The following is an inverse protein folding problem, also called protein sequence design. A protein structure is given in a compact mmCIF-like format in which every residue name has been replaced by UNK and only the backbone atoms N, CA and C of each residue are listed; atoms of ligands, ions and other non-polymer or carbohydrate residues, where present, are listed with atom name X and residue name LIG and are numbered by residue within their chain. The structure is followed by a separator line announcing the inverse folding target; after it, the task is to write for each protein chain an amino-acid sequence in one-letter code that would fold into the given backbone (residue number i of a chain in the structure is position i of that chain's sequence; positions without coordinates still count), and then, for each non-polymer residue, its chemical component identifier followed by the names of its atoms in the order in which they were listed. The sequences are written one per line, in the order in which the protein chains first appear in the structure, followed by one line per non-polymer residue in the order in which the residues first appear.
data_IF_462382881142
#
_entry.id   IF_462382881142
#
_cell.length_a   1.000
_cell.length_b   1.000
_cell.length_c   1.000
_cell.angle_alpha   90.00
_cell.angle_beta   90.00
_cell.angle_gamma   90.00
#
_symmetry.space_group_name_H-M   'P 1'
#
loop_
_entity.id
_entity.type
_entity.pdbx_description
1 polymer ?
#
# COMPACT_ATOMS: atom_id res chain seq x y z
N UNK A 1 48.64 -19.76 -15.26
CA UNK A 1 47.98 -18.58 -14.70
C UNK A 1 46.49 -18.94 -14.85
N UNK A 2 46.16 -18.92 -13.56
CA UNK A 2 44.63 -18.92 -12.99
C UNK A 2 43.79 -17.20 -13.84
N UNK A 3 42.81 -17.36 -14.56
CA UNK A 3 41.54 -16.70 -14.94
C UNK A 3 40.74 -16.53 -14.00
N UNK A 4 40.83 -15.90 -13.18
CA UNK A 4 40.13 -15.56 -12.30
C UNK A 4 38.52 -14.69 -13.05
N UNK A 5 37.28 -14.93 -13.15
CA UNK A 5 36.17 -14.75 -13.79
C UNK A 5 35.20 -13.95 -12.58
N UNK A 6 34.79 -12.64 -13.18
CA UNK A 6 34.10 -12.13 -11.76
C UNK A 6 32.80 -12.01 -12.62
N UNK A 7 32.20 -12.49 -11.35
CA UNK A 7 30.72 -12.67 -12.15
C UNK A 7 29.93 -11.40 -11.27
N UNK A 8 29.34 -10.01 -12.37
CA UNK A 8 28.98 -9.03 -11.85
C UNK A 8 27.67 -9.53 -12.23
N UNK A 9 27.27 -9.93 -10.52
CA UNK A 9 25.34 -9.83 -10.38
C UNK A 9 25.29 -8.38 -10.70
N UNK A 10 24.57 -7.94 -11.85
CA UNK A 10 23.60 -7.00 -11.64
C UNK A 10 22.20 -6.69 -11.13
N UNK A 11 22.61 -6.34 -9.54
CA UNK A 11 21.16 -5.96 -9.13
C UNK A 11 20.27 -5.27 -9.68
N UNK A 12 19.61 -5.41 -10.72
CA UNK A 12 18.34 -4.67 -11.52
C UNK A 12 17.69 -4.09 -10.30
N UNK A 13 17.93 -2.85 -9.78
CA UNK A 13 16.79 -2.25 -9.01
C UNK A 13 15.52 -1.74 -9.71
N UNK A 14 14.57 -2.59 -9.29
CA UNK A 14 12.84 -2.22 -9.99
C UNK A 14 12.44 -1.15 -8.96
N UNK A 15 12.68 0.00 -9.57
CA UNK A 15 12.15 1.24 -8.97
C UNK A 15 10.49 1.62 -8.76
N UNK A 16 9.96 0.25 -9.88
CA UNK A 16 8.33 0.07 -9.66
C UNK A 16 7.64 -0.69 -10.14
N UNK A 17 6.63 -1.92 -9.44
CA UNK A 17 6.04 -2.68 -10.12
C UNK A 17 5.33 -3.49 -9.43
N UNK A 18 4.12 -4.01 -10.15
CA UNK A 18 3.41 -4.80 -9.24
C UNK A 18 4.20 -5.74 -8.49
N UNK A 19 3.19 -6.26 -7.64
CA UNK A 19 3.71 -7.02 -6.81
C UNK A 19 1.78 -8.26 -6.46
N UNK A 20 2.07 -9.33 -5.96
CA UNK A 20 0.85 -9.83 -5.34
C UNK A 20 1.18 -11.01 -4.02
N UNK A 21 -0.06 -10.86 -3.59
CA UNK A 21 0.77 -11.92 -1.97
C UNK A 21 -0.94 -12.87 -2.16
N UNK A 22 -0.46 -13.96 -1.36
CA UNK A 22 -1.94 -14.86 -1.24
C UNK A 22 -2.45 -14.08 0.19
N UNK A 23 -3.42 -13.95 0.30
CA UNK A 23 -3.49 -13.54 1.89
C UNK A 23 -5.43 -13.73 1.81
N UNK A 24 -5.63 -14.09 2.98
CA UNK A 24 -7.22 -15.08 3.11
C UNK A 24 -7.69 -15.92 1.99
N UNK A 25 -6.81 -16.65 1.53
CA UNK A 25 -6.71 -17.74 0.48
C UNK A 25 -7.07 -16.96 -0.90
N UNK A 26 -6.65 -15.62 -1.12
CA UNK A 26 -6.84 -14.85 -2.28
C UNK A 26 -6.18 -13.98 -2.77
N UNK A 27 -5.61 -14.11 -4.23
CA UNK A 27 -4.47 -13.25 -4.76
C UNK A 27 -4.73 -11.68 -4.44
N UNK A 28 -4.22 -11.12 -4.08
CA UNK A 28 -4.29 -9.93 -3.57
C UNK A 28 -2.81 -8.78 -4.19
N UNK A 29 -3.14 -7.85 -4.96
CA UNK A 29 -2.24 -7.73 -5.91
C UNK A 29 -2.12 -5.97 -5.13
N UNK A 30 -0.91 -5.18 -5.52
CA UNK A 30 -0.57 -4.21 -5.39
C UNK A 30 0.57 -3.11 -6.11
N UNK A 31 0.93 -2.38 -6.14
CA UNK A 31 2.01 -1.78 -6.96
C UNK A 31 2.85 -0.65 -6.07
N UNK A 32 3.73 -1.13 -6.30
CA UNK A 32 5.04 -0.05 -5.74
C UNK A 32 5.95 0.63 -6.39
N UNK A 33 6.02 1.93 -6.17
CA UNK A 33 6.34 3.16 -6.74
C UNK A 33 7.97 3.68 -5.14
N UNK A 34 9.16 3.01 -5.91
CA UNK A 34 9.97 3.28 -4.97
C UNK A 34 10.98 4.50 -5.88
N UNK A 35 11.67 5.36 -4.11
CA UNK A 35 12.33 6.05 -4.89
C UNK A 35 13.66 5.76 -5.81
N UNK A 36 13.91 6.20 -6.75
CA UNK A 36 15.24 5.87 -8.18
C UNK A 36 16.91 6.25 -7.48
N UNK A 37 16.51 7.06 -6.24
CA UNK A 37 17.71 7.11 -5.70
C UNK A 37 17.84 7.56 -4.25
N UNK A 38 17.40 6.52 -3.30
CA UNK A 38 17.92 6.65 -1.83
C UNK A 38 18.64 6.27 -1.43
N UNK A 39 19.60 6.80 -0.46
CA UNK A 39 20.79 6.34 -0.11
C UNK A 39 20.56 5.87 1.54
N UNK A 40 19.01 6.15 1.91
CA UNK A 40 18.53 6.16 3.27
C UNK A 40 17.62 4.96 3.39
N UNK A 41 17.08 4.67 4.22
CA UNK A 41 15.45 3.42 4.34
C UNK A 41 14.53 4.80 4.10
N UNK A 42 13.45 4.28 2.86
CA UNK A 42 12.29 5.24 2.36
C UNK A 42 11.15 5.17 3.24
N UNK A 43 10.81 5.95 3.90
CA UNK A 43 9.41 5.92 4.29
C UNK A 43 8.33 5.32 3.17
N UNK A 44 7.26 5.14 4.14
CA UNK A 44 5.86 4.64 2.82
C UNK A 44 5.07 4.87 2.98
N UNK A 45 4.33 5.10 1.99
CA UNK A 45 2.93 6.10 1.87
C UNK A 45 1.58 5.13 1.11
N UNK A 46 0.57 4.43 1.73
CA UNK A 46 -0.35 3.89 1.35
C UNK A 46 -1.61 4.50 0.67
N UNK A 47 -1.83 4.78 -0.01
CA UNK A 47 -2.32 5.26 -0.93
C UNK A 47 -3.36 4.62 -1.67
N UNK A 48 -4.62 4.87 -1.45
CA UNK A 48 -6.14 3.56 -1.29
C UNK A 48 -7.33 4.20 -1.86
N UNK A 49 -7.58 3.87 -3.11
CA UNK A 49 -8.46 4.24 -3.97
C UNK A 49 -10.42 3.74 -3.32
N UNK A 50 -10.76 4.69 -3.99
CA UNK A 50 -12.48 4.60 -3.75
C UNK A 50 -13.19 3.82 -3.90
N UNK A 51 -14.43 3.49 -3.52
CA UNK A 51 -15.38 2.25 -4.13
C UNK A 51 -15.28 2.26 -5.48
N UNK A 52 -15.84 0.85 -5.94
CA UNK A 52 -15.37 1.00 -7.34
C UNK A 52 -13.93 1.28 -8.37
N UNK A 53 -13.22 2.07 -7.65
CA UNK A 53 -12.08 2.23 -8.34
C UNK A 53 -10.85 1.50 -8.23
N UNK A 54 -9.69 1.50 -8.81
CA UNK A 54 -8.62 0.66 -9.26
C UNK A 54 -7.32 1.30 -8.45
N UNK A 55 -6.01 0.19 -7.94
CA UNK A 55 -4.51 1.29 -7.77
C UNK A 55 -4.13 1.93 -9.01
N UNK A 56 -4.44 1.27 -10.30
CA UNK A 56 -4.03 1.60 -11.31
C UNK A 56 -4.95 3.47 -11.71
N UNK A 57 -6.32 3.09 -11.22
CA UNK A 57 -7.54 4.61 -11.30
C UNK A 57 -6.09 5.78 -10.47
N UNK A 58 -6.01 5.14 -8.80
CA UNK A 58 -5.77 5.54 -7.66
C UNK A 58 -3.91 6.19 -8.18
N UNK A 59 -3.31 5.46 -8.95
CA UNK A 59 -1.64 6.33 -9.27
C UNK A 59 -2.30 7.49 -10.50
N UNK A 60 -3.14 7.21 -11.51
CA UNK A 60 -3.07 8.44 -12.02
C UNK A 60 -3.85 9.56 -11.92
N UNK A 61 -5.02 9.62 -10.73
CA UNK A 61 -5.51 10.89 -9.92
C UNK A 61 -4.92 11.55 -9.38
N UNK A 62 -4.22 10.87 -8.28
CA UNK A 62 -2.93 11.49 -7.66
C UNK A 62 -1.81 11.64 -7.70
N UNK A 63 -1.05 10.85 -8.53
CA UNK A 63 -0.07 11.18 -8.76
C UNK A 63 1.08 11.38 -7.75
N UNK A 64 0.51 10.75 -6.59
CA UNK A 64 1.54 10.80 -5.38
C UNK A 64 3.21 10.36 -5.18
N UNK A 65 3.23 9.47 -6.59
CA UNK A 65 5.16 9.60 -6.32
C UNK A 65 5.31 11.13 -7.02
N UNK A 66 4.99 11.68 -7.30
CA UNK A 66 5.85 13.06 -7.76
C UNK A 66 5.89 13.99 -6.84
N UNK A 67 5.34 13.59 -5.84
CA UNK A 67 5.43 14.64 -4.84
C UNK A 67 5.93 13.50 -3.50
N UNK A 68 6.09 12.51 -3.36
CA UNK A 68 6.61 11.66 -2.48
C UNK A 68 8.07 11.18 -2.61
N UNK A 69 8.23 11.16 -4.05
CA UNK A 69 10.06 10.75 -3.84
C UNK A 69 10.76 11.57 -3.72
N UNK A 70 10.47 13.10 -3.90
CA UNK A 70 11.59 14.02 -3.42
C UNK A 70 11.85 14.04 -2.03
N UNK A 71 10.69 13.43 -1.58
CA UNK A 71 10.59 13.75 0.22
C UNK A 71 11.39 12.42 0.85
N UNK A 72 11.96 11.55 -0.51
CA UNK A 72 12.23 10.04 0.13
C UNK A 72 11.28 8.87 0.87
N UNK A 73 9.98 9.15 0.12
CA UNK A 73 8.83 8.36 0.17
C UNK A 73 8.73 7.39 -0.61
N UNK A 74 8.51 6.36 -0.41
CA UNK A 74 7.74 5.14 -1.46
C UNK A 74 6.59 5.46 -1.43
N UNK A 75 5.76 5.09 -2.83
CA UNK A 75 4.45 4.85 -2.46
C UNK A 75 3.93 3.12 -2.88
N UNK A 76 2.77 3.22 -1.94
CA UNK A 76 1.95 1.29 -2.59
C UNK A 76 0.87 1.65 -2.92
N UNK A 77 0.11 1.48 -3.79
CA UNK A 77 -1.41 1.78 -4.37
C UNK A 77 -1.84 0.02 -4.43
N UNK A 78 -2.78 -0.44 -3.29
CA UNK A 78 -3.00 -1.89 -2.90
C UNK A 78 -4.55 -1.53 -3.94
N UNK A 79 -5.07 -3.17 -4.34
CA UNK A 79 -5.64 -2.92 -4.78
C UNK A 79 -7.05 -3.55 -4.06
N UNK A 80 -7.55 -2.98 -4.00
CA UNK A 80 -9.42 -3.46 -3.14
C UNK A 80 -9.99 -4.64 -3.17
N UNK A 81 -10.46 -5.49 -2.68
CA UNK A 81 -11.37 -6.93 -3.52
C UNK A 81 -12.53 -6.40 -4.45
N UNK A 82 -12.84 -7.01 -5.05
CA UNK A 82 -14.76 -7.34 -5.83
C UNK A 82 -15.02 -8.29 -4.86
N UNK A 83 -15.02 -8.52 -4.11
CA UNK A 83 -16.08 -9.49 -3.48
C UNK A 83 -17.46 -8.45 -2.99
N UNK A 84 -18.53 -10.16 -2.54
CA UNK A 84 -19.74 -9.47 -2.75
C UNK A 84 -20.48 -9.47 -4.15
N UNK A 85 -20.86 -7.97 -4.34
CA UNK A 85 -21.15 -7.17 -5.47
C UNK A 85 -20.46 -7.35 -6.65
N UNK A 86 -19.63 -7.69 -6.94
CA UNK A 86 -17.82 -7.98 -7.78
C UNK A 86 -17.58 -6.47 -8.12
N UNK A 87 -17.51 -5.45 -7.15
CA UNK A 87 -16.86 -4.50 -7.10
C UNK A 87 -15.94 -3.97 -6.61
N UNK A 88 -14.77 -3.74 -6.50
CA UNK A 88 -13.74 -2.88 -5.79
C UNK A 88 -14.31 -2.20 -4.65
N UNK A 89 -13.39 -3.03 -3.27
CA UNK A 89 -13.44 -2.13 -2.13
C UNK A 89 -12.62 -2.26 -1.07
N UNK A 90 -12.78 -1.42 -0.28
CA UNK A 90 -12.14 -1.80 1.05
C UNK A 90 -13.00 -2.25 2.27
N UNK A 91 -12.97 -3.46 2.93
CA UNK A 91 -13.89 -3.63 4.26
C UNK A 91 -13.55 -2.37 5.29
N UNK A 92 -14.66 -1.45 5.59
CA UNK A 92 -15.12 -0.60 6.23
C UNK A 92 -16.07 -0.97 7.73
N UNK A 93 -16.01 -2.09 8.05
CA UNK A 93 -16.54 -2.81 9.32
C UNK A 93 -18.00 -2.80 8.83
N UNK A 94 -18.57 -3.22 9.74
CA UNK A 94 -20.22 -3.68 9.71
C UNK A 94 -20.95 -2.29 8.98
N UNK A 95 -20.56 -1.47 8.74
CA UNK A 95 -21.48 -0.35 8.05
C UNK A 95 -21.90 -0.59 6.51
N UNK A 96 -20.40 -1.41 6.37
CA UNK A 96 -20.26 -1.85 4.46
C UNK A 96 -20.12 -3.23 4.25
N UNK A 97 -21.27 -4.00 4.24
CA UNK A 97 -21.50 -5.11 3.86
C UNK A 97 -21.28 -5.91 2.67
N UNK A 98 -20.63 -5.42 1.71
CA UNK A 98 -20.24 -5.27 0.55
C UNK A 98 -18.91 -6.09 0.09
N UNK A 99 -18.27 -6.07 1.31
CA UNK A 99 -16.63 -6.52 1.12
C UNK A 99 -16.60 -7.24 2.59
N UNK A 100 -16.32 -8.57 2.86
CA UNK A 100 -16.06 -9.29 3.64
C UNK A 100 -14.84 -9.32 4.07
N UNK A 101 -13.52 -8.87 3.00
CA UNK A 101 -12.69 -9.65 3.46
C UNK A 101 -11.83 -8.91 4.68
N UNK A 102 -10.54 -9.61 4.86
CA UNK A 102 -9.74 -8.93 5.64
C UNK A 102 -9.14 -7.83 5.32
N UNK A 103 -9.13 -6.89 5.01
CA UNK A 103 -8.39 -5.50 4.55
C UNK A 103 -7.33 -4.99 5.45
N UNK A 104 -7.37 -5.25 6.67
CA UNK A 104 -6.25 -4.37 7.58
C UNK A 104 -5.65 -5.71 7.63
N UNK A 105 -5.85 -7.03 7.64
CA UNK A 105 -4.74 -7.79 7.80
C UNK A 105 -3.69 -8.09 6.52
N UNK A 106 -4.73 -7.89 4.96
CA UNK A 106 -3.70 -7.68 4.06
C UNK A 106 -2.83 -6.81 4.10
N UNK A 107 -3.25 -5.10 4.66
CA UNK A 107 -2.16 -4.62 4.19
C UNK A 107 -1.57 -4.60 5.34
N UNK A 108 -1.52 -4.81 6.44
CA UNK A 108 -0.27 -5.26 7.52
C UNK A 108 0.60 -6.60 6.53
N UNK A 109 0.09 -7.36 5.89
CA UNK A 109 1.04 -8.34 5.31
C UNK A 109 1.80 -7.82 3.83
N UNK A 110 1.04 -6.71 3.81
CA UNK A 110 1.89 -6.25 2.65
C UNK A 110 2.75 -5.12 3.13
N UNK A 111 2.55 -4.51 4.20
CA UNK A 111 4.01 -3.42 4.53
C UNK A 111 4.80 -4.72 5.29
N UNK A 112 4.86 -5.56 5.64
CA UNK A 112 5.84 -6.65 5.69
C UNK A 112 6.29 -7.44 4.97
N UNK A 113 5.72 -7.49 3.71
CA UNK A 113 6.56 -8.10 2.30
C UNK A 113 7.57 -6.75 2.00
N UNK A 114 6.83 -5.68 1.96
CA UNK A 114 7.57 -4.26 1.15
C UNK A 114 9.06 -4.23 2.10
N UNK A 115 8.61 -4.52 3.08
CA UNK A 115 9.76 -4.25 4.21
C UNK A 115 10.86 -4.71 3.87
N UNK A 116 10.44 -6.30 3.58
CA UNK A 116 11.34 -7.23 3.25
C UNK A 116 12.29 -7.48 1.82
N UNK A 117 11.43 -6.71 0.91
CA UNK A 117 12.46 -6.44 -0.23
C UNK A 117 12.80 -4.92 -0.40
N UNK A 118 12.53 -4.11 0.35
CA UNK A 118 12.83 -2.69 0.24
C UNK A 118 13.19 -2.25 1.55
N UNK A 119 14.56 -1.17 1.07
CA UNK A 119 14.83 -0.50 2.31
C UNK A 119 13.53 0.65 2.73
N UNK A 120 12.45 0.11 3.96
CA UNK A 120 11.76 0.98 4.47
C UNK A 120 12.08 1.05 5.84
N UNK A 121 11.41 2.57 6.44
CA UNK A 121 11.72 3.18 7.87
C UNK A 121 10.48 2.72 8.29
N UNK A 122 10.50 1.42 9.17
CA UNK A 122 9.55 1.36 9.56
C UNK A 122 8.60 2.07 10.07
N UNK A 123 9.14 3.41 11.30
CA UNK A 123 8.88 4.25 11.70
C UNK A 123 8.00 5.80 10.64
N UNK A 124 8.25 5.46 9.49
CA UNK A 124 7.78 6.14 9.01
C UNK A 124 6.87 5.80 7.81
N UNK A 125 5.65 5.20 8.36
CA UNK A 125 4.59 4.68 7.47
C UNK A 125 3.43 5.64 7.63
N UNK A 126 2.78 5.68 6.28
CA UNK A 126 1.21 6.81 6.62
C UNK A 126 0.42 6.19 5.61
N UNK A 127 -0.79 6.40 5.98
CA UNK A 127 -2.04 5.83 5.15
C UNK A 127 -2.66 7.05 4.38
N UNK A 128 -2.96 7.11 3.14
CA UNK A 128 -4.09 7.81 3.27
C UNK A 128 -5.33 7.14 2.14
N UNK A 129 -6.01 7.71 1.66
CA UNK A 129 -7.09 7.26 0.68
C UNK A 129 -8.33 8.53 0.63
N UNK A 130 -9.06 7.65 -0.64
CA UNK A 130 -10.33 8.63 -1.11
C UNK A 130 -11.63 8.10 -1.11
N UNK A 131 -11.98 8.60 -0.27
CA UNK A 131 -13.79 8.24 -0.20
C UNK A 131 -13.80 6.56 0.66
N UNK A 132 -14.48 5.91 0.42
CA UNK A 132 -13.90 4.47 1.02
C UNK A 132 -12.60 4.06 1.56
N UNK A 133 -11.61 4.43 0.55
CA UNK A 133 -9.70 4.34 1.07
C UNK A 133 -10.01 5.18 1.93
N UNK A 134 -10.42 6.33 1.95
CA UNK A 134 -10.59 7.36 3.01
C UNK A 134 -11.33 7.05 4.10
N UNK A 135 -12.27 5.96 4.25
CA UNK A 135 -12.62 5.23 5.52
C UNK A 135 -11.29 4.07 6.18
N UNK A 136 -11.07 3.59 5.01
CA UNK A 136 -10.18 2.15 5.43
C UNK A 136 -8.90 3.19 5.93
N UNK A 137 -8.33 4.42 5.88
CA UNK A 137 -7.34 5.20 6.38
C UNK A 137 -7.89 5.34 8.12
N UNK A 138 -8.87 4.99 8.48
CA UNK A 138 -9.50 5.40 9.69
C UNK A 138 -9.09 4.25 10.06
N UNK A 139 -9.98 2.94 10.14
CA UNK A 139 -9.51 1.63 10.17
C UNK A 139 -8.05 1.23 10.58
N UNK A 140 -7.07 1.70 9.49
CA UNK A 140 -5.73 1.06 9.73
C UNK A 140 -5.39 1.92 10.44
N UNK A 141 -5.76 3.23 10.82
CA UNK A 141 -5.20 4.08 12.16
C UNK A 141 -5.27 3.72 13.72
N UNK A 142 -6.65 3.00 13.83
CA UNK A 142 -6.95 2.51 14.77
C UNK A 142 -6.34 0.94 15.14
N UNK A 143 -6.73 0.18 13.97
CA UNK A 143 -6.06 -1.30 14.25
C UNK A 143 -4.45 -1.58 13.98
N UNK A 144 -4.51 -0.95 13.25
CA UNK A 144 -2.73 -0.73 12.58
C UNK A 144 -1.77 0.26 13.59
N UNK A 145 -1.90 0.60 15.00
CA UNK A 145 -1.61 1.87 15.16
C UNK A 145 -0.29 1.89 16.06
N UNK A 146 0.09 0.67 16.11
CA UNK A 146 1.76 0.10 15.95
C UNK A 146 2.70 0.07 14.60
N UNK A 147 1.64 -0.02 13.78
CA UNK A 147 2.64 0.41 12.08
C UNK A 147 2.26 1.90 11.64
N UNK A 148 1.00 2.17 11.29
CA UNK A 148 1.11 3.49 11.29
C UNK A 148 1.40 4.70 11.83
N UNK A 149 2.20 5.72 11.67
CA UNK A 149 2.67 7.02 11.67
C UNK A 149 1.65 8.10 11.76
N UNK A 150 1.17 7.96 11.13
CA UNK A 150 0.17 9.18 10.35
C UNK A 150 -0.82 8.69 9.33
N UNK A 151 -2.06 9.34 9.07
CA UNK A 151 -2.86 9.40 8.36
C UNK A 151 -3.64 10.59 7.39
N UNK A 152 -4.04 10.14 6.13
CA UNK A 152 -5.01 11.65 5.99
C UNK A 152 -6.11 10.49 4.97
N UNK A 153 -7.29 11.29 5.20
CA UNK A 153 -8.61 11.06 4.81
C UNK A 153 -8.95 12.06 3.69
N UNK A 154 -9.33 11.39 2.37
CA UNK A 154 -10.18 12.36 1.56
C UNK A 154 -11.58 12.10 1.08
N UNK A 155 -12.29 12.73 1.62
CA UNK A 155 -13.71 12.71 1.60
C UNK A 155 -14.43 11.33 2.39
N UNK A 156 -13.56 10.61 3.62
CA UNK A 156 -14.24 9.85 4.85
C UNK A 156 -14.11 10.40 5.68
N UNK A 157 -15.12 9.70 6.69
CA UNK A 157 -15.14 10.18 7.63
C UNK A 157 -14.76 8.98 9.07
N UNK A 158 -14.80 9.02 10.39
CA UNK A 158 -14.45 8.32 11.07
C UNK A 158 -16.07 7.30 11.56
N UNK A 159 -16.39 6.65 11.44
CA UNK A 159 -17.50 5.68 11.19
C UNK A 159 -17.08 5.14 12.78
N UNK A 160 -18.28 5.31 14.07
CA UNK A 160 -18.29 4.98 15.49
C UNK A 160 -19.61 3.97 15.10
N UNK A 161 -19.09 2.86 15.55
CA UNK A 161 -19.37 1.67 15.44
C UNK A 161 -20.77 1.75 16.86
N UNK A 162 -21.93 2.04 16.69
CA UNK A 162 -23.35 2.16 16.76
C UNK A 162 -23.50 0.95 18.20
#
# INVERSE_FOLDING_TARGET
MRVLVYILFSISFVFSQWFEINYGGISRSYYVAYPPSSSEPSGLIINMHGFGGTASGQIAVTQMNNYAHPQNLAVVYPQGSASGIGTSSWNIGTFWDFNDQDDVGFISAMIDEIASNFQINLNKIYACGFSNGGYMSYELACELSDKITAFGSVSGNFMLNS
#
